data_IF_953413134680
#
_entry.id   IF_953413134680
#
_cell.length_a   1.000
_cell.length_b   1.000
_cell.length_c   1.000
_cell.angle_alpha   90.00
_cell.angle_beta   90.00
_cell.angle_gamma   90.00
#
_symmetry.space_group_name_H-M   'P 1'
#
loop_
_entity.id
_entity.type
_entity.pdbx_description
1 polymer ?
#
# COMPACT_ATOMS: atom_id res chain seq x y z
N UNK A 1 -22.89 -1.34 6.42
CA UNK A 1 -21.48 -1.33 6.06
C UNK A 1 -21.14 -1.86 4.32
N UNK A 2 -20.67 -1.33 3.69
CA UNK A 2 -20.64 -1.73 1.85
C UNK A 2 -19.86 -2.93 2.02
N UNK A 3 -20.76 -3.80 0.98
CA UNK A 3 -20.28 -5.09 1.04
C UNK A 3 -18.88 -5.08 0.27
N UNK A 4 -17.70 -6.14 1.03
CA UNK A 4 -16.57 -5.59 0.02
C UNK A 4 -16.62 -7.30 -1.07
N UNK A 5 -16.71 -7.06 -2.34
CA UNK A 5 -16.15 -7.69 -3.25
C UNK A 5 -14.76 -8.03 -3.81
N UNK A 6 -14.38 -6.81 -4.29
CA UNK A 6 -13.28 -6.76 -4.94
C UNK A 6 -12.01 -5.97 -3.94
N UNK A 7 -11.05 -5.88 -4.34
CA UNK A 7 -9.83 -5.51 -3.76
C UNK A 7 -9.93 -3.89 -3.84
N UNK A 8 -10.64 -3.80 -4.76
CA UNK A 8 -10.78 -1.76 -5.06
C UNK A 8 -12.15 -0.88 -3.99
N UNK A 9 -12.34 -1.99 -3.14
CA UNK A 9 -13.62 -2.44 -2.37
C UNK A 9 -13.04 -1.61 -0.73
N UNK A 10 -11.84 -2.07 -0.38
CA UNK A 10 -10.89 -1.93 0.63
C UNK A 10 -10.33 -0.26 0.67
N UNK A 11 -10.90 0.17 1.47
CA UNK A 11 -10.23 1.51 1.50
C UNK A 11 -8.45 1.70 2.14
N UNK A 12 -7.80 0.55 2.23
CA UNK A 12 -6.45 0.66 2.43
C UNK A 12 -6.04 0.23 0.96
N UNK A 13 -6.87 -0.28 0.03
CA UNK A 13 -6.22 -0.24 -1.44
C UNK A 13 -6.73 0.94 -2.10
N UNK A 14 -8.06 1.73 -1.76
CA UNK A 14 -7.93 2.95 -2.67
C UNK A 14 -6.58 4.27 -1.78
N UNK A 15 -6.53 4.13 -0.53
CA UNK A 15 -5.53 5.01 -0.50
C UNK A 15 -4.70 5.32 -0.66
N UNK A 16 -3.85 3.82 -0.47
CA UNK A 16 -2.80 3.59 -1.33
C UNK A 16 -2.81 4.10 -2.71
N UNK A 17 -3.22 3.55 -3.66
CA UNK A 17 -3.53 4.64 -4.94
C UNK A 17 -3.59 5.51 -4.74
N UNK A 18 -4.36 6.33 -4.44
CA UNK A 18 -4.01 7.90 -4.32
C UNK A 18 -3.14 8.71 -3.34
N UNK A 19 -1.91 8.24 -2.72
CA UNK A 19 -1.03 8.31 -1.89
C UNK A 19 0.53 7.76 -3.30
N UNK A 20 0.01 7.12 -3.88
CA UNK A 20 1.61 6.85 -4.46
C UNK A 20 0.57 7.39 -6.00
N UNK A 21 -0.57 8.51 -6.92
CA UNK A 21 -0.77 9.25 -7.59
C UNK A 21 0.07 10.68 -6.91
N UNK A 22 -0.12 10.87 -5.68
CA UNK A 22 0.48 12.14 -5.17
C UNK A 22 1.96 12.32 -5.29
N UNK A 23 2.75 11.54 -4.78
CA UNK A 23 3.95 11.13 -4.92
C UNK A 23 4.45 11.03 -6.42
N UNK A 24 3.66 10.13 -7.03
CA UNK A 24 4.01 10.46 -8.70
C UNK A 24 4.15 11.84 -9.53
N UNK A 25 2.91 12.46 -9.17
CA UNK A 25 2.65 14.21 -9.27
C UNK A 25 3.87 14.76 -9.10
N UNK A 26 4.06 14.97 -7.63
CA UNK A 26 5.22 15.63 -6.82
C UNK A 26 6.69 14.96 -7.89
N UNK A 27 6.75 14.19 -7.94
CA UNK A 27 8.43 13.60 -8.17
C UNK A 27 8.70 13.90 -9.97
N UNK A 28 7.60 14.85 -10.27
CA UNK A 28 7.76 14.95 -11.77
C UNK A 28 8.62 15.96 -11.44
N UNK A 29 8.50 17.18 -10.72
CA UNK A 29 9.38 17.64 -10.54
C UNK A 29 10.99 17.95 -10.09
N UNK A 30 11.32 16.62 -9.72
CA UNK A 30 12.80 16.03 -9.33
C UNK A 30 13.41 16.40 -10.52
N UNK A 31 14.93 16.43 -9.88
CA UNK A 31 15.88 16.92 -10.70
C UNK A 31 16.18 15.42 -11.88
N UNK A 32 16.54 15.47 -13.17
CA UNK A 32 16.65 14.73 -14.34
C UNK A 32 17.99 13.94 -14.17
N UNK A 33 19.08 14.45 -13.22
CA UNK A 33 19.63 13.34 -12.97
C UNK A 33 19.56 12.36 -11.48
N UNK A 34 18.77 12.66 -11.04
CA UNK A 34 17.93 11.69 -9.89
C UNK A 34 16.57 10.75 -10.47
N UNK A 35 16.59 10.43 -11.97
CA UNK A 35 15.11 9.78 -12.59
C UNK A 35 15.58 8.02 -12.34
N UNK A 36 16.73 8.11 -11.86
CA UNK A 36 16.70 6.62 -12.26
C UNK A 36 17.06 6.05 -10.58
N UNK A 37 17.84 6.61 -9.63
CA UNK A 37 18.05 6.91 -8.00
C UNK A 37 16.44 7.22 -7.67
N UNK A 38 15.89 8.01 -6.80
CA UNK A 38 15.28 8.67 -6.12
C UNK A 38 13.72 8.35 -6.76
N UNK A 39 13.44 9.11 -8.04
CA UNK A 39 12.66 8.86 -8.46
C UNK A 39 12.21 7.61 -8.92
N UNK A 40 12.94 6.78 -9.54
CA UNK A 40 12.52 5.24 -9.75
C UNK A 40 12.30 4.51 -8.48
N UNK A 41 12.83 4.71 -7.53
CA UNK A 41 12.92 3.98 -5.89
C UNK A 41 11.70 3.95 -5.60
N UNK A 42 11.05 5.67 -5.28
CA UNK A 42 10.05 6.38 -4.55
C UNK A 42 8.64 5.91 -5.60
N UNK A 43 8.58 5.68 -6.85
CA UNK A 43 7.45 5.57 -7.29
C UNK A 43 7.05 3.99 -7.33
N UNK A 44 7.91 2.94 -7.99
CA UNK A 44 8.14 1.71 -7.18
C UNK A 44 7.65 0.94 -5.91
N UNK A 45 8.32 1.49 -5.32
CA UNK A 45 7.87 1.35 -3.74
C UNK A 45 6.21 1.60 -3.38
N UNK A 46 5.70 3.06 -3.74
CA UNK A 46 4.66 3.34 -3.07
C UNK A 46 3.50 2.58 -4.12
N UNK A 47 3.81 2.47 -5.27
CA UNK A 47 2.92 1.24 -6.03
C UNK A 47 3.07 0.31 -5.94
N UNK A 48 3.94 -0.33 -5.25
CA UNK A 48 4.14 -1.85 -4.97
C UNK A 48 3.26 -2.08 -3.87
N UNK A 49 3.06 -1.26 -2.68
CA UNK A 49 1.83 -1.63 -1.66
C UNK A 49 0.51 -1.99 -2.32
N UNK A 50 -0.19 -0.98 -3.18
CA UNK A 50 -1.34 -1.00 -3.99
C UNK A 50 -1.30 -2.52 -4.41
N UNK A 51 -0.54 -3.30 -5.07
CA UNK A 51 -0.74 -3.92 -6.35
C UNK A 51 -0.46 -5.43 -5.32
N UNK A 52 0.58 -4.92 -4.08
CA UNK A 52 0.60 -5.97 -3.01
C UNK A 52 -0.64 -6.48 -2.48
N UNK A 53 -1.26 -5.32 -2.01
CA UNK A 53 -2.89 -5.56 -1.58
C UNK A 53 -3.60 -6.27 -2.38
N UNK A 54 -3.59 -5.87 -3.44
CA UNK A 54 -4.57 -7.02 -4.72
C UNK A 54 -4.16 -8.44 -4.73
N UNK A 55 -2.81 -8.65 -4.84
CA UNK A 55 -2.20 -9.60 -4.84
C UNK A 55 -2.83 -10.59 -3.61
N UNK A 56 -2.36 -10.06 -2.34
CA UNK A 56 -3.24 -10.39 -0.66
C UNK A 56 -4.80 -10.66 -0.96
N UNK A 57 -5.32 -9.69 -1.51
CA UNK A 57 -7.09 -10.17 -1.44
C UNK A 57 -7.38 -11.60 -2.56
N UNK A 58 -6.85 -11.82 -3.44
CA UNK A 58 -6.90 -12.89 -4.21
C UNK A 58 -5.82 -14.32 -3.45
N UNK A 59 -5.27 -13.97 -2.58
CA UNK A 59 -4.16 -15.25 -1.67
C UNK A 59 -5.70 -15.46 -0.60
N UNK A 60 -6.37 -14.72 0.06
CA UNK A 60 -7.36 -14.98 1.21
C UNK A 60 -7.97 -16.42 1.15
N UNK A 61 -7.78 -17.70 0.07
CA UNK A 61 -8.04 -18.56 0.51
C UNK A 61 -7.13 -19.44 1.37
N UNK A 62 -5.99 -19.15 1.43
CA UNK A 62 -4.67 -19.31 2.48
C UNK A 62 -4.39 -18.27 3.17
N UNK A 63 -4.89 -18.48 4.35
CA UNK A 63 -4.61 -17.24 5.71
C UNK A 63 -3.11 -17.09 5.65
N UNK A 64 -2.35 -17.64 5.66
CA UNK A 64 -0.60 -18.00 5.73
C UNK A 64 -0.27 -16.63 4.93
N UNK A 65 -1.13 -16.74 3.53
CA UNK A 65 -0.34 -16.71 2.11
C UNK A 65 -1.04 -15.14 1.97
N UNK A 66 -2.30 -15.02 2.54
CA UNK A 66 -2.69 -13.90 2.82
C UNK A 66 -2.05 -12.61 3.26
N UNK A 67 -1.57 -13.17 4.36
CA UNK A 67 -0.87 -12.31 5.88
C UNK A 67 0.46 -11.79 5.47
N UNK A 68 1.20 -12.90 4.48
CA UNK A 68 2.68 -12.71 4.18
C UNK A 68 2.76 -11.88 2.99
N UNK A 69 1.13 -11.56 1.86
CA UNK A 69 1.57 -10.84 1.11
C UNK A 69 1.08 -9.22 2.16
N UNK A 70 0.11 -9.13 2.79
CA UNK A 70 0.19 -8.25 3.38
C UNK A 70 1.84 -7.34 4.17
N UNK A 71 2.51 -8.06 4.99
CA UNK A 71 3.64 -8.11 5.33
C UNK A 71 4.43 -7.48 3.91
N UNK A 72 4.53 -7.75 2.76
CA UNK A 72 5.47 -7.64 2.01
C UNK A 72 4.46 -6.47 1.53
N UNK A 73 3.58 -5.81 1.38
CA UNK A 73 3.13 -4.74 1.60
C UNK A 73 3.20 -3.55 2.21
N UNK A 74 3.51 -3.55 3.61
CA UNK A 74 3.66 -2.84 4.72
C UNK A 74 5.45 -2.98 4.56
N UNK A 75 5.99 -3.91 4.33
CA UNK A 75 7.72 -3.57 3.84
C UNK A 75 7.73 -1.98 2.98
N UNK A 76 7.41 -2.19 1.48
CA UNK A 76 6.94 -1.52 0.80
C UNK A 76 6.46 0.01 0.99
N UNK A 77 5.39 -0.17 1.93
CA UNK A 77 5.40 1.08 2.58
C UNK A 77 6.01 2.21 3.85
N UNK A 78 6.70 1.00 3.99
CA UNK A 78 7.85 1.84 5.29
C UNK A 78 9.41 1.67 4.24
N UNK A 79 9.55 1.25 2.97
CA UNK A 79 10.70 1.77 2.54
C UNK A 79 9.83 2.91 1.46
N UNK A 80 8.73 3.16 0.83
CA UNK A 80 8.30 4.30 0.77
C UNK A 80 8.57 5.88 1.39
N UNK A 81 8.39 5.20 2.90
CA UNK A 81 8.48 6.15 3.55
C UNK A 81 10.03 6.85 3.98
N UNK A 82 11.17 5.76 3.67
CA UNK A 82 12.54 6.29 3.97
C UNK A 82 12.77 6.90 2.18
N UNK A 83 12.34 6.59 1.31
CA UNK A 83 12.64 7.38 0.32
C UNK A 83 11.28 8.72 0.33
N UNK A 84 10.49 8.68 0.75
CA UNK A 84 9.94 10.55 1.27
C UNK A 84 11.18 11.16 2.07
N UNK A 85 11.65 10.45 2.84
CA UNK A 85 13.14 11.35 3.93
C UNK A 85 14.25 11.51 3.23
N UNK A 86 14.60 11.00 2.17
CA UNK A 86 15.45 11.44 0.69
C UNK A 86 15.14 12.26 0.10
N UNK A 87 14.13 12.70 -0.67
CA UNK A 87 13.81 13.47 -0.71
C UNK A 87 13.41 14.94 -0.38
N UNK A 88 13.31 14.51 1.08
CA UNK A 88 13.23 15.92 1.61
C UNK A 88 14.71 16.48 2.22
N UNK A 89 15.27 15.09 2.76
CA UNK A 89 16.80 15.33 2.91
C UNK A 89 17.84 16.45 1.51
N UNK A 90 17.08 15.45 0.32
CA UNK A 90 17.76 16.30 -1.14
C UNK A 90 17.03 17.77 -1.33
N UNK A 91 15.97 18.09 -0.43
CA UNK A 91 15.21 19.44 -0.93
C UNK A 91 14.20 19.11 -2.13
N UNK A 92 13.79 17.98 -2.39
CA UNK A 92 13.00 17.56 -3.79
C UNK A 92 11.35 18.18 -2.87
N UNK A 93 11.11 17.82 -1.57
CA UNK A 93 10.18 18.14 -1.00
C UNK A 93 10.47 19.25 0.12
N UNK A 94 9.14 19.41 0.82
CA UNK A 94 9.50 20.68 1.96
C UNK A 94 8.72 19.82 2.67
N UNK A 95 8.95 20.22 4.36
CA UNK A 95 8.17 19.50 5.05
C UNK A 95 7.39 19.36 5.86
N UNK A 96 6.06 20.32 5.13
CA UNK A 96 4.73 19.87 4.87
C UNK A 96 4.44 18.93 4.49
N UNK A 97 4.88 18.69 3.03
CA UNK A 97 4.51 17.62 1.81
C UNK A 97 5.16 16.21 2.58
N UNK A 98 6.65 16.42 2.66
CA UNK A 98 7.17 15.09 3.96
C UNK A 98 5.94 14.57 5.20
N UNK A 99 5.47 15.75 5.96
CA UNK A 99 5.13 15.37 7.47
C UNK A 99 3.41 14.85 6.96
N UNK A 100 3.03 15.19 5.80
CA UNK A 100 1.69 15.00 4.93
C UNK A 100 1.67 13.52 4.33
N UNK A 101 2.45 13.05 3.65
CA UNK A 101 2.47 12.02 2.81
C UNK A 101 3.34 10.88 3.81
N UNK A 102 4.06 11.31 4.75
CA UNK A 102 4.29 10.27 6.17
C UNK A 102 3.66 9.79 6.77
N UNK A 103 2.63 10.77 7.37
CA UNK A 103 1.32 10.51 8.14
C UNK A 103 0.34 9.71 7.08
N UNK A 104 0.35 9.69 5.85
CA UNK A 104 -0.60 9.01 4.97
C UNK A 104 -0.53 7.87 4.86
N UNK A 105 1.21 7.12 5.10
CA UNK A 105 1.91 5.97 5.06
C UNK A 105 1.61 5.14 6.68
N UNK A 106 1.73 5.86 7.28
CA UNK A 106 1.12 5.90 9.03
C UNK A 106 -0.18 5.45 8.76
N UNK A 107 -0.94 5.96 8.99
CA UNK A 107 -2.41 5.63 8.05
C UNK A 107 -2.38 4.32 7.64
N UNK A 108 -2.05 3.89 6.47
CA UNK A 108 -2.21 2.75 5.42
C UNK A 108 -1.19 1.67 6.10
N UNK A 109 -0.19 1.78 6.90
CA UNK A 109 0.56 0.70 7.94
C UNK A 109 -0.70 0.27 8.90
N UNK A 110 -1.36 0.87 9.73
CA UNK A 110 -1.87 1.18 10.35
C UNK A 110 -3.19 0.07 9.94
N UNK A 111 -3.95 0.05 8.99
CA UNK A 111 -4.83 -0.39 8.13
C UNK A 111 -4.43 -1.64 7.93
N UNK A 112 -3.02 -2.19 7.48
CA UNK A 112 -2.43 -3.01 7.08
C UNK A 112 -2.13 -4.32 7.72
N UNK A 113 -1.88 -3.31 9.26
CA UNK A 113 -1.39 -4.32 10.61
C UNK A 113 -3.24 -4.63 11.00
N UNK A 114 -3.59 -3.50 11.24
CA UNK A 114 -5.41 -3.90 11.89
C UNK A 114 -6.06 -5.17 10.38
N UNK A 115 -6.15 -5.24 9.44
CA UNK A 115 -6.07 -6.09 8.59
C UNK A 115 -5.31 -7.71 8.33
N UNK A 116 -4.07 -7.80 8.70
CA UNK A 116 -3.63 -8.96 9.46
C UNK A 116 -3.50 -9.72 10.69
N UNK A 117 -4.18 -8.44 12.08
CA UNK A 117 -4.17 -9.24 13.24
C UNK A 117 -5.92 -9.74 13.09
N UNK A 118 -6.51 -9.48 11.97
CA UNK A 118 -8.19 -9.64 11.37
C UNK A 118 -8.11 -10.87 10.71
N UNK A 119 -7.02 -11.51 10.15
CA UNK A 119 -7.00 -12.03 8.88
C UNK A 119 -7.87 -13.18 9.06
N UNK A 120 -8.29 -13.94 9.84
CA UNK A 120 -9.77 -14.63 10.03
C UNK A 120 -10.67 -14.50 9.15
N UNK A 121 -10.81 -13.15 9.45
CA UNK A 121 -12.52 -12.70 9.00
C UNK A 121 -12.27 -12.60 7.20
N UNK A 122 -11.00 -11.89 7.23
CA UNK A 122 -11.39 -11.31 5.68
C UNK A 122 -11.11 -12.94 4.64
N UNK A 123 -10.54 -14.10 5.37
CA UNK A 123 -10.22 -15.73 4.64
C UNK A 123 -11.54 -15.93 5.16
N UNK A 124 -12.28 -15.75 5.59
CA UNK A 124 -13.53 -16.97 5.72
C UNK A 124 -14.21 -17.28 4.44
N UNK A 125 -14.26 -18.27 3.71
CA UNK A 125 -14.87 -18.63 2.49
C UNK A 125 -16.44 -18.91 3.41
N UNK A 126 -17.49 -18.62 3.53
CA UNK A 126 -18.55 -19.23 3.86
C UNK A 126 -18.84 -20.28 2.87
N UNK A 127 -19.17 -21.56 3.52
CA UNK A 127 -19.70 -22.65 2.90
C UNK A 127 -20.59 -22.63 2.10
N UNK A 128 -20.97 -21.82 1.29
CA UNK A 128 -21.42 -21.37 0.14
C UNK A 128 -21.21 -22.25 -0.96
N UNK A 129 -21.54 -23.32 -1.27
CA UNK A 129 -21.51 -24.49 -2.11
C UNK A 129 -21.25 -25.60 -1.84
N UNK A 130 -22.12 -26.47 -0.85
CA UNK A 130 -22.20 -27.95 0.10
C UNK A 130 -23.52 -28.41 -0.08
N UNK A 131 -24.17 -27.70 -0.47
CA UNK A 131 -25.59 -28.38 -0.59
C UNK A 131 -26.18 -27.56 -2.39
N UNK A 132 -25.91 -28.40 -3.31
CA UNK A 132 -26.54 -28.55 -4.29
C UNK A 132 -25.46 -29.68 -5.15
N UNK A 133 -25.72 -30.55 -5.19
CA UNK A 133 -25.48 -31.76 -5.87
C UNK A 133 -26.39 -33.08 -4.99
#
# INVERSE_FOLDING_TARGET
MSIIKFHQDLKVFQKSVDVAMIIFELSKSFSKEELYSLTGQIRRSSRSVSANISEAWGKRKYEKSFVAKLTDSEGEARETQTWLLFALKCNYINEEQFNNLNNQYNQIIGMLVNMMSQSQSWCTFSSINKEEK
#
